data_IF_179349227961
#
_entry.id   IF_179349227961
#
_cell.length_a   1.000
_cell.length_b   1.000
_cell.length_c   1.000
_cell.angle_alpha   90.00
_cell.angle_beta   90.00
_cell.angle_gamma   90.00
#
_symmetry.space_group_name_H-M   'P 1'
#
loop_
_entity.id
_entity.type
_entity.pdbx_description
1 polymer ?
#
# COMPACT_ATOMS: atom_id res chain seq x y z
N UNK A 1 -16.31 18.79 -14.76
CA UNK A 1 -16.60 17.87 -15.69
C UNK A 1 -15.22 17.07 -15.97
N UNK A 2 -14.20 18.14 -16.56
CA UNK A 2 -12.80 18.03 -16.68
C UNK A 2 -11.81 17.70 -15.75
N UNK A 3 -12.43 18.09 -14.25
CA UNK A 3 -11.62 17.84 -12.90
C UNK A 3 -12.11 16.74 -12.45
N UNK A 4 -13.56 16.57 -13.02
CA UNK A 4 -13.57 14.88 -12.17
C UNK A 4 -13.09 13.63 -13.22
N UNK A 5 -13.18 14.19 -14.34
CA UNK A 5 -12.28 13.08 -15.04
C UNK A 5 -10.91 12.56 -14.72
N UNK A 6 -9.95 14.23 -14.41
CA UNK A 6 -8.71 13.58 -14.09
C UNK A 6 -8.66 13.24 -12.59
N UNK A 7 -9.45 13.88 -11.37
CA UNK A 7 -9.44 13.02 -10.30
C UNK A 7 -9.86 11.09 -10.60
N UNK A 8 -10.70 11.27 -11.41
CA UNK A 8 -11.19 9.60 -11.90
C UNK A 8 -9.35 9.04 -12.53
N UNK A 9 -8.51 9.52 -13.27
CA UNK A 9 -7.76 8.75 -14.02
C UNK A 9 -6.80 9.01 -12.59
N UNK A 10 -6.50 9.83 -11.78
CA UNK A 10 -5.09 9.72 -11.09
C UNK A 10 -5.78 8.69 -9.99
N UNK A 11 -6.66 8.33 -9.59
CA UNK A 11 -7.33 7.26 -8.78
C UNK A 11 -7.13 5.90 -9.51
N UNK A 12 -7.42 6.21 -10.59
CA UNK A 12 -7.02 5.09 -11.48
C UNK A 12 -5.35 4.25 -11.81
N UNK A 13 -4.56 5.32 -11.85
CA UNK A 13 -3.06 5.11 -11.70
C UNK A 13 -2.97 4.63 -10.40
N UNK A 14 -3.40 5.05 -9.28
CA UNK A 14 -3.17 5.12 -7.79
C UNK A 14 -3.68 3.59 -7.82
N UNK A 15 -4.26 2.96 -8.14
CA UNK A 15 -5.07 2.01 -7.83
C UNK A 15 -4.28 0.42 -8.90
N UNK A 16 -4.04 0.91 -9.83
CA UNK A 16 -2.87 -0.23 -10.43
C UNK A 16 -1.38 -0.27 -10.25
N UNK A 17 -1.21 1.00 -9.43
CA UNK A 17 0.22 0.67 -9.34
C UNK A 17 0.53 0.04 -7.55
N UNK A 18 -0.65 0.14 -6.96
CA UNK A 18 -1.03 -0.45 -5.66
C UNK A 18 -1.28 -2.37 -6.38
N UNK A 19 -1.89 -2.40 -6.59
CA UNK A 19 -1.95 -4.01 -7.31
C UNK A 19 -0.84 -4.88 -7.89
N UNK A 20 0.29 -4.11 -8.33
CA UNK A 20 1.47 -3.96 -8.54
C UNK A 20 2.80 -4.12 -7.07
N UNK A 21 2.20 -3.52 -6.11
CA UNK A 21 2.76 -3.17 -4.62
C UNK A 21 3.77 -2.32 -4.94
N UNK A 22 3.33 -1.16 -6.14
CA UNK A 22 4.33 0.09 -5.48
C UNK A 22 3.49 0.74 -4.92
N UNK A 23 4.24 1.95 -4.01
CA UNK A 23 3.70 2.93 -3.07
C UNK A 23 3.99 3.84 -3.98
N UNK A 24 2.52 4.94 -3.63
CA UNK A 24 2.75 6.10 -4.71
C UNK A 24 2.62 7.18 -3.45
N UNK A 25 3.20 8.01 -4.36
CA UNK A 25 3.30 9.50 -3.44
C UNK A 25 3.47 10.70 -4.83
N UNK A 26 2.31 11.48 -4.01
CA UNK A 26 1.64 12.44 -5.00
C UNK A 26 2.35 14.05 -5.10
N UNK A 27 3.39 13.64 -5.97
CA UNK A 27 4.09 15.32 -6.35
C UNK A 27 3.15 16.88 -6.23
N UNK A 28 3.40 17.58 -5.98
CA UNK A 28 3.11 19.15 -6.23
C UNK A 28 4.11 19.95 -6.00
N UNK A 29 4.16 21.13 -7.06
CA UNK A 29 4.91 22.29 -6.86
C UNK A 29 4.23 23.47 -7.21
N UNK A 30 4.85 24.88 -6.55
CA UNK A 30 3.74 26.04 -6.59
C UNK A 30 5.29 26.54 -6.98
N UNK A 31 5.20 27.78 -8.04
CA UNK A 31 6.17 28.51 -7.91
C UNK A 31 5.94 29.63 -6.98
N UNK A 32 7.07 29.76 -6.69
CA UNK A 32 7.13 30.79 -5.06
C UNK A 32 7.06 31.96 -5.82
N UNK A 33 6.32 32.70 -5.45
CA UNK A 33 6.68 34.28 -5.65
C UNK A 33 6.57 34.41 -4.04
N UNK A 34 6.93 35.10 -3.51
CA UNK A 34 7.24 36.00 -2.03
C UNK A 34 6.18 35.59 -0.90
N UNK A 35 7.06 34.71 -0.21
CA UNK A 35 6.55 34.91 1.49
C UNK A 35 4.88 35.11 1.85
N UNK A 36 4.63 33.74 1.22
CA UNK A 36 3.18 32.90 1.72
C UNK A 36 3.44 31.44 1.72
N UNK A 37 3.57 30.95 2.53
CA UNK A 37 3.79 29.61 3.37
C UNK A 37 2.10 28.97 3.14
N UNK A 38 1.50 29.20 2.45
CA UNK A 38 -0.01 28.53 1.96
C UNK A 38 0.16 27.61 1.10
N UNK A 39 -0.06 26.21 1.94
CA UNK A 39 -0.27 25.09 0.96
C UNK A 39 -1.21 24.96 -0.42
N UNK A 40 -2.32 26.36 -0.23
CA UNK A 40 -2.99 26.24 -1.39
C UNK A 40 -2.47 26.46 -2.77
N UNK A 41 -3.12 25.90 -3.97
CA UNK A 41 -2.88 26.06 -5.04
C UNK A 41 -1.61 25.43 -5.94
N UNK A 42 -1.38 24.36 -5.39
CA UNK A 42 -0.63 23.15 -6.16
C UNK A 42 -0.63 22.66 -7.28
N UNK A 43 -0.21 22.84 -8.41
CA UNK A 43 -0.04 22.35 -9.53
C UNK A 43 0.76 21.09 -9.07
N UNK A 44 -0.69 19.84 -9.04
CA UNK A 44 0.15 18.39 -9.45
C UNK A 44 0.71 18.38 -10.51
N UNK A 45 2.28 17.79 -10.31
CA UNK A 45 2.98 17.21 -11.37
C UNK A 45 3.06 15.92 -11.65
N UNK A 46 3.06 14.93 -11.04
CA UNK A 46 2.99 13.82 -11.36
C UNK A 46 2.90 13.02 -9.95
N UNK A 47 3.13 11.84 -9.88
CA UNK A 47 3.79 10.81 -8.98
C UNK A 47 5.40 10.29 -9.06
N UNK A 48 5.74 9.95 -7.88
CA UNK A 48 6.78 8.77 -7.76
C UNK A 48 6.44 7.75 -7.26
N UNK A 49 7.28 7.05 -7.96
CA UNK A 49 6.56 5.36 -7.27
C UNK A 49 7.60 4.08 -6.91
N UNK A 50 7.51 3.65 -5.45
CA UNK A 50 8.49 3.19 -5.00
C UNK A 50 8.15 1.44 -5.22
N UNK A 51 8.64 0.39 -5.20
CA UNK A 51 8.80 -0.72 -4.70
C UNK A 51 10.06 -1.03 -3.51
N UNK A 52 8.63 -1.59 -2.83
CA UNK A 52 9.00 -1.83 -1.53
C UNK A 52 9.72 -3.59 -1.39
N UNK A 53 10.76 -4.05 -1.89
CA UNK A 53 10.89 -5.18 -2.24
C UNK A 53 10.95 -5.51 -1.00
N UNK A 54 10.65 -6.93 -0.81
CA UNK A 54 10.44 -8.10 0.37
C UNK A 54 11.86 -8.68 0.75
N UNK A 55 11.90 -8.12 1.47
CA UNK A 55 13.79 -8.92 1.91
C UNK A 55 14.03 -10.23 1.46
N UNK A 56 15.29 -10.79 1.00
CA UNK A 56 14.71 -12.35 0.67
C UNK A 56 14.94 -13.40 1.82
N UNK A 57 15.38 -12.93 2.91
CA UNK A 57 14.78 -13.59 3.74
C UNK A 57 13.90 -13.83 4.45
N UNK A 58 12.54 -12.75 4.07
CA UNK A 58 11.78 -12.69 4.96
C UNK A 58 10.81 -14.43 5.01
N UNK A 59 10.34 -14.94 3.34
CA UNK A 59 9.50 -15.74 3.52
C UNK A 59 10.19 -17.04 4.25
N UNK A 60 12.07 -17.47 4.52
CA UNK A 60 12.50 -18.43 5.64
C UNK A 60 12.35 -17.78 6.97
N UNK A 61 12.03 -16.91 7.33
CA UNK A 61 12.01 -16.47 8.85
C UNK A 61 10.78 -16.64 9.03
N UNK A 62 9.69 -16.48 8.44
CA UNK A 62 8.05 -16.75 8.70
C UNK A 62 7.90 -18.10 8.82
N UNK A 63 8.00 -18.66 7.89
CA UNK A 63 8.17 -20.20 7.79
C UNK A 63 8.87 -20.78 8.99
N UNK A 64 9.83 -20.25 9.49
CA UNK A 64 10.65 -20.97 10.83
C UNK A 64 9.39 -20.94 11.87
N UNK A 65 9.37 -19.31 12.26
CA UNK A 65 8.61 -18.85 13.24
C UNK A 65 6.98 -19.63 13.35
N UNK A 66 6.37 -20.05 11.99
CA UNK A 66 5.32 -21.03 12.15
C UNK A 66 4.90 -22.16 12.18
N UNK A 67 6.05 -22.70 11.36
CA UNK A 67 5.65 -23.99 11.51
C UNK A 67 6.80 -25.25 12.41
N UNK A 68 8.36 -24.34 12.60
CA UNK A 68 9.11 -25.05 13.61
C UNK A 68 8.66 -24.58 15.07
N UNK A 69 8.88 -23.02 14.86
CA UNK A 69 8.69 -22.01 16.11
C UNK A 69 7.14 -22.28 17.02
N UNK A 70 6.12 -22.26 16.35
CA UNK A 70 4.63 -22.36 16.75
C UNK A 70 4.40 -21.32 17.04
N UNK A 71 5.05 -20.16 16.50
CA UNK A 71 4.68 -18.75 16.61
C UNK A 71 3.66 -18.23 15.61
N UNK A 72 2.60 -17.50 16.73
CA UNK A 72 1.84 -16.68 15.42
C UNK A 72 2.46 -15.74 15.13
N UNK A 73 2.46 -15.12 13.76
CA UNK A 73 2.55 -14.03 13.00
C UNK A 73 1.82 -13.39 12.83
N UNK A 74 1.75 -12.17 13.10
CA UNK A 74 1.13 -11.05 12.28
C UNK A 74 1.74 -10.04 11.76
N UNK A 75 1.16 -8.96 10.93
CA UNK A 75 1.06 -8.03 9.93
C UNK A 75 0.45 -7.05 10.74
N UNK A 76 1.06 -5.89 10.77
CA UNK A 76 0.55 -4.63 11.21
C UNK A 76 1.22 -3.51 10.29
N UNK A 77 0.62 -2.90 9.00
CA UNK A 77 1.41 -2.07 8.19
C UNK A 77 0.00 -0.89 8.18
N UNK A 78 0.23 0.35 7.59
CA UNK A 78 -0.71 1.48 6.96
C UNK A 78 -0.15 1.69 5.64
N UNK A 79 -0.38 0.62 5.04
CA UNK A 79 -0.80 -0.04 3.25
C UNK A 79 -2.15 -0.26 3.38
N UNK A 80 -2.43 0.18 2.11
CA UNK A 80 -3.80 -0.46 1.78
C UNK A 80 -3.56 -2.03 1.85
N UNK A 81 -5.39 -2.86 2.05
CA UNK A 81 -5.34 -3.58 1.91
C UNK A 81 -5.02 -4.91 1.16
N UNK A 82 -5.02 -4.03 -0.06
CA UNK A 82 -4.73 -5.24 -1.48
C UNK A 82 -3.10 -5.05 -1.06
N UNK A 83 -2.18 -4.48 -0.67
CA UNK A 83 -1.20 -4.81 -0.98
C UNK A 83 -0.41 -5.29 0.36
N UNK A 84 -1.46 -5.18 1.41
CA UNK A 84 -0.86 -5.97 2.70
C UNK A 84 -1.13 -7.70 2.06
N UNK A 85 -2.57 -7.79 1.39
CA UNK A 85 -2.75 -9.36 0.97
C UNK A 85 -1.63 -9.31 0.13
N UNK A 86 -1.29 -9.01 -0.20
CA UNK A 86 -0.26 -9.27 -1.95
C UNK A 86 1.26 -9.51 -1.26
N UNK A 87 1.48 -8.73 0.13
CA UNK A 87 2.88 -9.11 0.64
C UNK A 87 2.93 -10.43 1.57
N UNK A 88 1.69 -10.10 2.16
CA UNK A 88 1.60 -11.50 3.25
C UNK A 88 1.24 -13.04 2.45
N UNK A 89 0.82 -12.88 1.52
CA UNK A 89 0.77 -14.15 0.47
C UNK A 89 2.20 -14.15 0.07
N UNK A 90 2.61 -13.57 -0.59
CA UNK A 90 4.32 -13.60 -0.84
C UNK A 90 5.01 -14.47 0.10
N UNK A 91 5.49 -13.41 1.36
CA UNK A 91 6.29 -14.05 2.67
C UNK A 91 5.44 -15.49 3.03
N UNK A 92 4.36 -16.17 3.11
CA UNK A 92 3.71 -17.08 3.31
C UNK A 92 3.13 -16.89 4.41
N UNK A 93 3.02 -15.35 4.91
CA UNK A 93 2.22 -15.20 6.08
C UNK A 93 0.53 -15.81 6.14
N UNK A 94 0.18 -15.61 4.67
CA UNK A 94 -1.39 -15.72 4.36
C UNK A 94 -1.17 -17.16 3.30
N UNK A 95 -2.33 -18.10 3.63
CA UNK A 95 -2.38 -19.01 2.68
C UNK A 95 -3.19 -18.50 1.75
N UNK A 96 -2.92 -19.60 0.11
CA UNK A 96 -3.80 -19.03 -0.90
C UNK A 96 -5.59 -18.44 -1.06
N UNK A 97 -5.85 -19.24 0.17
CA UNK A 97 -7.29 -19.69 0.43
C UNK A 97 -7.82 -18.57 1.63
N UNK A 98 -8.11 -17.07 1.48
CA UNK A 98 -8.50 -16.47 2.57
C UNK A 98 -9.76 -15.61 2.22
N UNK A 99 -10.16 -15.72 3.36
CA UNK A 99 -11.63 -14.53 3.43
C UNK A 99 -11.60 -13.32 4.01
N UNK A 100 -11.57 -12.68 3.47
CA UNK A 100 -11.48 -10.97 4.05
C UNK A 100 -12.27 -10.49 4.16
N UNK A 101 -13.26 -10.43 5.80
CA UNK A 101 -14.09 -9.84 6.10
C UNK A 101 -13.68 -7.92 6.77
N UNK A 102 -14.15 -7.38 6.65
CA UNK A 102 -14.05 -5.77 6.94
C UNK A 102 -15.57 -5.76 8.21
N UNK A 103 -14.52 -5.28 9.46
CA UNK A 103 -15.76 -5.36 10.28
C UNK A 103 -15.55 -3.49 11.23
N UNK A 104 -16.17 -3.56 12.02
CA UNK A 104 -16.39 -2.42 12.89
C UNK A 104 -14.82 -1.58 13.16
N UNK A 105 -14.04 -2.79 13.32
CA UNK A 105 -12.52 -2.64 14.05
C UNK A 105 -11.60 -2.61 13.29
N UNK A 106 -11.40 -2.99 11.97
CA UNK A 106 -10.60 -3.37 11.01
C UNK A 106 -11.14 -4.19 9.81
N UNK A 107 -9.52 -5.17 9.20
CA UNK A 107 -9.77 -6.34 8.29
C UNK A 107 -9.88 -7.41 8.82
N UNK A 108 -10.20 -8.46 8.84
CA UNK A 108 -9.50 -9.64 9.49
C UNK A 108 -9.85 -10.56 8.70
N UNK A 109 -8.97 -11.38 8.89
CA UNK A 109 -8.18 -12.16 7.76
C UNK A 109 -8.58 -13.69 8.09
N UNK A 110 -9.54 -14.41 7.75
CA UNK A 110 -10.08 -15.81 7.96
C UNK A 110 -9.14 -16.66 7.40
N UNK A 111 -8.37 -17.91 7.89
CA UNK A 111 -7.73 -19.00 7.92
C UNK A 111 -8.15 -19.76 8.06
#
# INVERSE_FOLDING_TARGET
>A
EKETEFIVKVKQIIKRARVKRYQVEGNGGKKIAEDSHTSTQMTFTGFTVFNAKIRPSSYRIINELKHHGGIKVCMVTGDDLNAAIAVSMEIGLLDKRVMVTKNGLGVSILQ
#
